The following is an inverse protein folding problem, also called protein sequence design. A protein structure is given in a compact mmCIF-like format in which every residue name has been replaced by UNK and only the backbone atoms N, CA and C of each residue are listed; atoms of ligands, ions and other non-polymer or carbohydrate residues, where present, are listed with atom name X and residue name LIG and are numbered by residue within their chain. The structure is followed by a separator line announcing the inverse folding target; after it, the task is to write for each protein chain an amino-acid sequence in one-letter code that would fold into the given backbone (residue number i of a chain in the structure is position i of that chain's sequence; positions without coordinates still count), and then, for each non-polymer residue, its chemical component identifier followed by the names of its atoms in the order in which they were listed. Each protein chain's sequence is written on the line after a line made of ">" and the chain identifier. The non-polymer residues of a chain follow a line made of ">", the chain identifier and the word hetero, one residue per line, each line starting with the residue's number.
data_IF_336009653574
#
_entry.id   IF_336009653574
#
_cell.length_a   1.000
_cell.length_b   1.000
_cell.length_c   1.000
_cell.angle_alpha   90.00
_cell.angle_beta   90.00
_cell.angle_gamma   90.00
#
_symmetry.space_group_name_H-M   'P 1'
#
loop_
_entity.id
_entity.type
_entity.pdbx_description
1 polymer ?
#
# COMPACT_ATOMS: atom_id res chain seq x y z
N UNK A 1 -4.83 -12.96 -20.39
CA UNK A 1 -5.31 -13.11 -19.33
C UNK A 1 -4.88 -12.44 -17.92
N UNK A 2 -3.27 -12.40 -18.04
CA UNK A 2 -2.55 -11.72 -16.78
C UNK A 2 -2.41 -10.61 -17.32
N UNK A 3 -1.72 -9.76 -18.49
CA UNK A 3 -1.53 -8.63 -18.70
C UNK A 3 -2.47 -7.50 -18.50
N UNK A 4 -3.64 -8.10 -19.15
CA UNK A 4 -5.16 -7.41 -18.83
C UNK A 4 -5.51 -7.14 -17.22
N UNK A 5 -5.02 -7.84 -16.22
CA UNK A 5 -5.56 -8.09 -15.58
C UNK A 5 -4.39 -7.46 -14.55
N UNK A 6 -3.22 -6.95 -15.06
CA UNK A 6 -2.28 -6.00 -14.43
C UNK A 6 -2.13 -4.99 -14.69
N UNK A 7 -2.35 -4.53 -16.13
CA UNK A 7 -3.05 -3.57 -16.48
C UNK A 7 -3.86 -2.75 -16.07
N UNK A 8 -5.19 -3.38 -15.47
CA UNK A 8 -6.53 -2.91 -14.86
C UNK A 8 -6.01 -2.67 -13.35
N UNK A 9 -5.61 -3.38 -12.81
CA UNK A 9 -4.67 -3.48 -11.71
C UNK A 9 -4.03 -2.22 -11.34
N UNK A 10 -2.82 -1.92 -12.20
CA UNK A 10 -1.66 -0.88 -12.08
C UNK A 10 -2.56 0.91 -11.92
N UNK A 11 -3.56 0.56 -13.31
CA UNK A 11 -4.13 1.58 -13.17
C UNK A 11 -5.36 2.67 -11.94
N UNK A 12 -5.67 1.21 -11.73
CA UNK A 12 -6.84 1.60 -10.76
C UNK A 12 -5.72 2.36 -9.53
N UNK A 13 -4.77 1.06 -9.03
CA UNK A 13 -3.94 1.98 -8.13
C UNK A 13 -3.96 3.67 -8.54
N UNK A 14 -3.02 3.80 -9.27
CA UNK A 14 -2.55 5.00 -9.95
C UNK A 14 -3.69 5.78 -9.91
N UNK A 15 -4.92 5.63 -10.22
CA UNK A 15 -6.15 6.45 -10.18
C UNK A 15 -6.69 6.80 -8.95
N UNK A 16 -6.90 5.64 -7.85
CA UNK A 16 -7.49 6.41 -6.65
C UNK A 16 -5.95 7.24 -5.66
N UNK A 17 -5.03 6.95 -5.92
CA UNK A 17 -4.10 7.54 -5.30
C UNK A 17 -3.73 8.83 -5.75
N UNK A 18 -3.79 9.32 -7.16
CA UNK A 18 -3.78 10.81 -7.73
C UNK A 18 -5.56 10.99 -7.58
N UNK A 19 -6.46 10.83 -7.03
CA UNK A 19 -7.76 11.39 -7.13
C UNK A 19 -7.78 11.70 -5.72
N UNK A 20 -7.11 10.86 -4.52
CA UNK A 20 -7.13 11.40 -3.30
C UNK A 20 -5.65 12.10 -2.73
N UNK A 21 -4.50 12.37 -3.68
CA UNK A 21 -3.18 13.15 -3.24
C UNK A 21 -3.53 14.27 -2.19
N UNK A 22 -4.59 14.90 -2.64
CA UNK A 22 -4.85 16.46 -1.58
C UNK A 22 -5.13 15.80 -0.47
N UNK A 23 -6.12 15.04 -0.14
CA UNK A 23 -6.32 14.43 1.18
C UNK A 23 -5.02 13.73 1.82
N UNK A 24 -4.29 12.79 1.06
CA UNK A 24 -3.16 12.05 1.66
C UNK A 24 -2.03 13.33 2.03
N UNK A 25 -2.03 14.22 1.73
CA UNK A 25 -1.31 15.86 1.56
C UNK A 25 -2.05 16.13 3.21
N UNK A 26 -3.33 16.87 3.14
CA UNK A 26 -3.62 17.18 4.25
C UNK A 26 -3.73 16.50 5.45
N UNK A 27 -3.55 14.90 5.49
CA UNK A 27 -3.16 13.95 6.27
C UNK A 27 -2.09 14.10 7.11
N UNK A 28 -0.91 14.28 6.09
CA UNK A 28 0.55 14.36 6.75
C UNK A 28 1.12 15.88 7.42
N UNK A 29 0.54 16.72 6.98
CA UNK A 29 0.60 18.24 7.48
C UNK A 29 0.90 18.14 8.75
N UNK A 30 0.00 17.75 9.59
CA UNK A 30 0.13 18.15 10.54
C UNK A 30 0.47 17.05 12.04
N UNK A 31 1.26 16.19 11.11
CA UNK A 31 1.94 15.16 11.92
C UNK A 31 3.47 14.31 10.26
N UNK A 32 3.46 15.03 9.98
CA UNK A 32 4.95 14.61 8.78
C UNK A 32 5.19 16.29 8.43
N UNK A 33 6.00 16.34 7.01
CA UNK A 33 6.06 17.29 6.00
C UNK A 33 5.08 17.90 4.76
N UNK A 34 3.94 16.93 5.08
CA UNK A 34 3.16 17.53 3.89
C UNK A 34 2.98 17.37 2.57
N UNK A 35 3.97 16.11 2.24
CA UNK A 35 4.40 15.88 0.76
C UNK A 35 4.04 14.41 0.63
N UNK A 36 3.14 13.24 1.27
CA UNK A 36 2.90 11.91 0.79
C UNK A 36 1.99 11.95 0.01
N UNK A 37 1.15 12.63 -0.12
CA UNK A 37 0.20 12.73 -1.07
C UNK A 37 0.55 12.98 -2.52
N UNK A 38 1.22 14.02 -2.56
CA UNK A 38 2.20 14.27 -4.04
C UNK A 38 3.42 13.58 -4.46
N UNK A 39 3.79 12.80 -3.44
CA UNK A 39 5.02 12.14 -3.23
C UNK A 39 4.26 10.93 -3.77
N UNK A 40 2.90 10.17 -3.85
CA UNK A 40 2.59 8.90 -3.72
C UNK A 40 2.16 8.92 -5.22
N UNK A 41 1.41 9.78 -5.80
CA UNK A 41 0.92 10.62 -7.09
C UNK A 41 1.99 10.30 -7.77
N UNK A 42 2.93 11.05 -8.09
CA UNK A 42 3.86 11.13 -8.95
C UNK A 42 4.91 9.87 -8.82
N UNK A 43 4.65 8.98 -7.73
CA UNK A 43 5.34 7.59 -7.98
C UNK A 43 4.63 6.57 -8.89
N UNK A 44 2.81 6.78 -9.01
CA UNK A 44 2.32 5.68 -9.16
C UNK A 44 1.70 6.37 -10.32
N UNK A 45 1.98 7.72 -10.31
CA UNK A 45 2.02 8.39 -12.03
C UNK A 45 2.87 7.70 -12.80
N UNK A 46 3.99 7.53 -12.40
CA UNK A 46 4.73 6.86 -13.22
C UNK A 46 5.49 5.61 -13.38
N UNK A 47 4.44 4.61 -12.78
CA UNK A 47 3.96 3.02 -13.17
C UNK A 47 2.57 3.08 -13.76
N UNK A 48 2.12 3.65 -14.14
CA UNK A 48 1.40 4.44 -15.00
C UNK A 48 1.81 4.28 -16.22
N UNK A 49 2.89 5.76 -16.28
CA UNK A 49 3.16 5.86 -17.99
C UNK A 49 4.32 4.91 -18.26
N UNK A 50 5.01 3.68 -17.33
CA UNK A 50 5.35 2.56 -17.83
C UNK A 50 4.54 1.14 -18.34
N UNK A 51 2.96 1.74 -17.84
CA UNK A 51 2.40 0.82 -18.15
C UNK A 51 2.48 -0.37 -19.61
N UNK A 52 2.83 -0.18 -20.24
CA UNK A 52 2.72 -1.33 -21.82
C UNK A 52 4.26 -1.73 -20.98
N UNK A 53 5.16 -1.18 -20.36
CA UNK A 53 6.56 -1.93 -20.37
C UNK A 53 5.77 -3.07 -18.97
N UNK A 54 5.50 -2.68 -18.46
CA UNK A 54 5.15 -3.29 -16.68
C UNK A 54 4.26 -4.62 -17.01
N UNK A 55 2.89 -4.56 -18.09
CA UNK A 55 1.92 -5.08 -17.78
C UNK A 55 2.31 -6.38 -18.81
N UNK A 56 3.25 -6.53 -19.40
CA UNK A 56 3.28 -7.99 -20.77
C UNK A 56 4.70 -8.01 -19.82
N UNK A 57 5.00 -8.11 -18.94
CA UNK A 57 5.60 -9.12 -17.88
C UNK A 57 4.95 -10.54 -16.89
N UNK A 58 5.80 -11.05 -16.52
CA UNK A 58 5.08 -12.22 -15.54
C UNK A 58 4.70 -11.38 -14.58
N UNK A 59 3.69 -11.89 -14.05
CA UNK A 59 2.78 -11.18 -13.07
C UNK A 59 3.90 -10.72 -11.84
N UNK A 60 4.34 -11.80 -11.26
CA UNK A 60 5.56 -11.45 -9.99
C UNK A 60 6.95 -10.50 -10.54
N UNK A 61 7.05 -10.43 -11.91
CA UNK A 61 8.06 -9.59 -12.48
C UNK A 61 7.27 -8.37 -12.83
N UNK A 62 6.19 -8.05 -13.22
CA UNK A 62 5.26 -6.72 -13.19
C UNK A 62 5.31 -5.83 -11.93
N UNK A 63 4.72 -6.62 -10.64
CA UNK A 63 5.01 -6.03 -9.41
C UNK A 63 6.55 -5.46 -8.99
N UNK A 64 7.14 -6.15 -9.40
CA UNK A 64 8.57 -6.03 -8.87
C UNK A 64 9.24 -4.93 -9.69
N UNK A 65 9.13 -4.92 -11.25
CA UNK A 65 8.96 -3.49 -11.86
C UNK A 65 8.44 -2.58 -11.38
N UNK A 66 6.99 -2.73 -11.00
CA UNK A 66 6.31 -1.17 -10.77
C UNK A 66 7.05 -0.93 -9.50
N UNK A 67 7.38 -1.93 -8.30
CA UNK A 67 7.76 -1.48 -6.94
C UNK A 67 9.25 -0.79 -7.29
N UNK A 68 10.47 -1.26 -7.96
CA UNK A 68 11.52 -0.68 -9.00
C UNK A 68 11.25 0.93 -8.61
N UNK A 69 9.67 0.75 -10.07
CA UNK A 69 10.00 2.07 -10.40
C UNK A 69 9.28 3.37 -9.16
N UNK A 70 8.36 2.68 -8.33
CA UNK A 70 7.94 3.33 -6.74
C UNK A 70 9.12 3.88 -6.75
N UNK A 71 10.35 3.27 -5.41
CA UNK A 71 11.49 3.15 -5.22
C UNK A 71 12.55 4.27 -5.97
N UNK A 72 12.57 4.43 -7.21
CA UNK A 72 13.26 5.42 -8.10
C UNK A 72 12.67 6.79 -8.16
N UNK A 73 10.90 7.23 -7.97
CA UNK A 73 10.13 8.33 -8.27
C UNK A 73 9.69 8.82 -6.96
N UNK A 74 9.74 8.02 -6.63
CA UNK A 74 8.35 8.26 -5.02
C UNK A 74 9.87 9.25 -4.08
N UNK A 75 10.02 10.09 -3.53
CA UNK A 75 10.48 10.66 -2.42
C UNK A 75 10.50 10.43 -0.86
N UNK A 76 10.97 10.64 -0.02
CA UNK A 76 11.13 10.50 1.16
C UNK A 76 11.05 8.47 1.76
N UNK A 77 10.11 8.58 2.44
CA UNK A 77 9.89 7.27 3.21
C UNK A 77 9.29 6.27 2.53
N UNK A 78 8.46 6.81 1.76
CA UNK A 78 7.32 6.24 0.98
C UNK A 78 7.75 5.33 -0.66
N UNK A 79 8.25 6.16 -1.29
CA UNK A 79 9.30 5.25 -1.90
C UNK A 79 9.26 4.13 -1.70
N UNK A 80 10.90 3.57 -0.64
CA UNK A 80 11.28 2.48 -0.18
C UNK A 80 10.53 1.64 0.08
N UNK A 81 9.41 2.18 0.91
CA UNK A 81 8.44 1.33 1.49
C UNK A 81 7.69 0.70 0.76
N UNK A 82 6.49 1.60 -0.37
CA UNK A 82 5.85 0.77 -1.13
C UNK A 82 6.65 -0.28 -2.51
N UNK A 83 7.66 0.18 -2.87
CA UNK A 83 8.57 -0.01 -3.58
C UNK A 83 8.35 -1.73 -3.03
N UNK A 84 9.19 -1.86 -1.72
CA UNK A 84 9.44 -2.72 -0.73
C UNK A 84 8.46 -3.91 -0.97
N UNK A 85 7.19 -3.04 -0.15
CA UNK A 85 5.73 -4.25 -0.43
C UNK A 85 5.86 -4.65 -1.75
N UNK A 86 5.77 -4.04 -3.03
CA UNK A 86 5.45 -4.63 -4.67
C UNK A 86 6.34 -5.06 -4.98
N UNK A 87 8.14 -4.71 -4.35
CA UNK A 87 9.38 -6.06 -4.62
C UNK A 87 8.95 -7.47 -3.70
N UNK A 88 8.16 -7.42 -2.59
CA UNK A 88 8.50 -8.30 -2.16
C UNK A 88 7.53 -9.36 -2.29
N UNK A 89 6.08 -8.87 -2.54
CA UNK A 89 5.26 -9.27 -3.03
C UNK A 89 5.35 -10.34 -4.44
N UNK A 90 5.36 -9.29 -5.16
CA UNK A 90 6.20 -9.78 -6.70
C UNK A 90 7.60 -11.43 -6.82
N UNK A 91 8.14 -11.31 -5.49
CA UNK A 91 8.99 -12.08 -5.59
C UNK A 91 8.08 -13.57 -4.97
N UNK A 92 7.16 -13.50 -4.30
CA UNK A 92 5.98 -14.59 -4.04
C UNK A 92 6.01 -15.66 -4.79
N UNK A 93 5.44 -14.54 -6.12
CA UNK A 93 4.22 -15.28 -7.18
C UNK A 93 5.04 -15.05 -8.12
N UNK A 94 4.87 -15.82 -9.16
CA UNK A 94 5.61 -15.98 -10.77
C UNK A 94 3.98 -15.50 -11.31
N UNK A 95 2.72 -16.03 -11.17
CA UNK A 95 1.32 -15.41 -11.86
C UNK A 95 0.69 -15.40 -10.94
N UNK A 96 -0.37 -14.62 -11.62
CA UNK A 96 -1.55 -14.13 -11.08
C UNK A 96 -2.27 -14.90 -9.64
N UNK A 97 -2.27 -14.81 -8.55
CA UNK A 97 -2.80 -15.85 -7.57
C UNK A 97 -4.17 -15.97 -8.29
N UNK A 98 -4.72 -17.55 -7.87
CA UNK A 98 -5.80 -17.99 -7.75
C UNK A 98 -6.78 -18.01 -6.67
N UNK A 99 -6.21 -17.61 -5.49
CA UNK A 99 -7.34 -17.76 -4.34
C UNK A 99 -6.65 -17.03 -2.96
N UNK A 100 -7.43 -16.69 -1.81
CA UNK A 100 -7.18 -15.63 -1.73
C UNK A 100 -6.10 -15.82 -0.45
N UNK A 101 -5.70 -17.59 -0.11
CA UNK A 101 -4.41 -18.19 0.32
C UNK A 101 -3.24 -17.58 -0.40
N UNK A 102 -2.82 -17.61 -1.56
CA UNK A 102 -1.91 -17.17 -2.28
C UNK A 102 -1.72 -15.45 -2.40
N UNK A 103 -3.19 -14.73 -2.25
CA UNK A 103 -2.81 -13.65 -2.05
C UNK A 103 -2.38 -12.82 -0.87
N UNK A 104 -2.95 -13.96 0.54
CA UNK A 104 -2.62 -13.70 1.68
C UNK A 104 -1.22 -13.95 1.74
N UNK A 105 -0.29 -15.06 1.49
CA UNK A 105 0.82 -15.39 1.42
C UNK A 105 1.74 -14.03 0.89
N UNK A 106 1.42 -13.96 -0.68
CA UNK A 106 1.64 -12.98 -0.89
C UNK A 106 2.15 -11.27 -0.72
N UNK A 107 1.28 -11.05 -0.07
CA UNK A 107 1.05 -10.23 1.04
C UNK A 107 1.90 -9.93 2.20
N UNK A 108 1.52 -11.34 3.16
CA UNK A 108 2.70 -11.43 3.95
C UNK A 108 4.40 -11.41 3.42
N UNK A 109 4.90 -11.88 2.03
CA UNK A 109 6.05 -11.31 1.93
C UNK A 109 6.15 -9.65 1.84
N UNK A 110 5.32 -9.68 0.92
CA UNK A 110 5.44 -7.50 1.01
C UNK A 110 5.72 -6.63 2.44
N UNK A 111 4.55 -7.52 3.27
CA UNK A 111 4.88 -6.93 4.70
C UNK A 111 6.11 -6.95 5.53
N UNK A 112 6.50 -8.38 5.37
CA UNK A 112 8.16 -8.78 5.43
C UNK A 112 9.15 -7.85 5.02
N UNK A 113 9.15 -7.46 4.01
CA UNK A 113 9.87 -6.55 3.06
C UNK A 113 10.17 -5.01 3.85
N UNK A 114 8.47 -4.61 3.95
CA UNK A 114 8.53 -3.28 4.93
C UNK A 114 9.01 -3.51 5.91
N UNK A 115 8.78 -4.72 6.69
CA UNK A 115 8.70 -4.64 8.36
C UNK A 115 10.44 -4.75 8.59
N UNK A 116 11.43 -5.01 7.73
CA UNK A 116 12.81 -5.22 7.43
C UNK A 116 13.38 -3.67 7.13
N UNK A 117 12.63 -3.04 5.91
CA UNK A 117 12.94 -1.97 5.29
C UNK A 117 13.21 -0.76 6.47
N UNK A 118 11.61 -0.57 7.05
CA UNK A 118 10.82 0.26 7.73
C UNK A 118 11.59 0.08 9.26
N UNK A 119 12.27 -1.12 9.40
CA UNK A 119 12.25 -1.19 10.89
C UNK A 119 11.14 -1.07 12.49
N UNK A 120 10.07 -1.89 11.58
CA UNK A 120 8.44 -1.40 12.38
C UNK A 120 8.17 -2.47 12.54
N UNK A 121 6.83 -2.52 13.10
CA UNK A 121 5.89 -3.14 13.33
C UNK A 121 4.47 -2.52 13.57
N UNK A 122 3.26 -3.81 13.26
CA UNK A 122 2.26 -3.20 13.81
C UNK A 122 2.44 -2.42 15.42
N UNK A 123 1.04 -1.45 15.73
CA UNK A 123 1.32 -0.73 17.00
C UNK A 123 2.22 0.67 16.50
N UNK A 124 2.73 0.78 15.58
CA UNK A 124 4.18 1.93 15.23
C UNK A 124 3.34 3.41 14.57
N UNK A 125 2.50 3.03 14.01
CA UNK A 125 1.89 4.03 13.86
C UNK A 125 1.74 4.41 12.44
N UNK A 126 1.61 3.25 11.69
CA UNK A 126 2.28 2.91 9.96
C UNK A 126 1.20 2.70 9.33
N UNK A 127 1.39 2.63 7.63
CA UNK A 127 0.99 1.84 6.44
C UNK A 127 0.56 0.38 7.65
N UNK A 128 1.72 -0.56 7.96
CA UNK A 128 1.66 -1.95 8.50
C UNK A 128 0.52 -1.96 9.64
N UNK A 129 0.15 -1.08 10.09
CA UNK A 129 -1.22 -1.27 10.99
C UNK A 129 -2.45 -1.46 10.50
N UNK A 130 -2.64 -1.34 8.58
CA UNK A 130 -3.30 -1.44 8.08
C UNK A 130 -3.31 -2.96 7.34
N UNK A 131 -1.66 -2.96 6.80
CA UNK A 131 -2.01 -4.29 5.98
C UNK A 131 -1.30 -5.30 6.55
N UNK A 132 -1.51 -5.24 7.58
CA UNK A 132 -0.90 -6.35 9.13
C UNK A 132 -2.81 -7.24 9.19
N UNK A 133 -3.33 -6.24 9.56
CA UNK A 133 -5.12 -7.30 10.12
C UNK A 133 -5.18 -7.42 8.63
N UNK A 134 -5.45 -6.79 7.63
CA UNK A 134 -5.82 -7.46 6.08
C UNK A 134 -4.94 -8.50 5.62
N UNK A 135 -4.11 -8.73 5.75
CA UNK A 135 -3.22 -10.30 5.75
C UNK A 135 -3.89 -11.02 6.46
N UNK A 136 -3.70 -11.13 7.86
CA UNK A 136 -4.68 -12.09 8.90
C UNK A 136 -5.86 -12.31 8.59
N UNK A 137 -6.49 -11.27 8.00
CA UNK A 137 -7.97 -11.72 7.30
C UNK A 137 -8.10 -13.06 6.61
N UNK A 138 -7.16 -11.76 5.40
CA UNK A 138 -7.31 -12.57 4.02
C UNK A 138 -6.44 -14.35 4.46
N UNK A 139 -5.51 -14.75 5.45
CA UNK A 139 -5.02 -15.52 5.65
C UNK A 139 -6.25 -16.31 6.88
N UNK A 140 -6.90 -16.02 7.41
CA UNK A 140 -8.54 -16.41 8.33
C UNK A 140 -9.35 -16.77 7.11
N UNK A 141 -9.35 -16.21 5.70
CA UNK A 141 -10.33 -17.03 4.83
C UNK A 141 -10.83 -15.82 4.42
N UNK A 142 -11.35 -14.36 4.70
CA UNK A 142 -12.13 -13.53 4.34
C UNK A 142 -12.18 -13.37 2.99
N UNK A 143 -13.38 -13.31 2.95
CA UNK A 143 -13.84 -12.57 1.85
C UNK A 143 -13.54 -10.94 1.56
N UNK A 144 -13.94 -10.35 0.42
CA UNK A 144 -13.67 -9.13 0.02
C UNK A 144 -14.31 -8.02 1.15
N UNK A 145 -15.81 -8.13 1.22
CA UNK A 145 -16.50 -7.52 2.24
C UNK A 145 -15.74 -7.15 3.79
N UNK A 146 -14.84 -8.74 4.36
CA UNK A 146 -14.59 -8.51 5.49
C UNK A 146 -13.29 -7.88 5.25
N UNK A 147 -11.99 -7.99 3.94
CA UNK A 147 -11.37 -7.33 3.65
C UNK A 147 -11.16 -5.62 4.12
N UNK A 148 -12.40 -5.48 3.49
CA UNK A 148 -12.74 -4.15 3.43
C UNK A 148 -13.03 -3.31 4.85
N UNK A 149 -13.70 -4.24 5.52
CA UNK A 149 -14.50 -3.76 6.86
C UNK A 149 -12.89 -3.43 7.82
N UNK A 150 -12.30 -4.83 7.83
CA UNK A 150 -10.73 -4.68 7.81
C UNK A 150 -9.68 -3.54 8.27
N UNK A 151 -9.74 -3.19 6.51
CA UNK A 151 -8.93 -2.45 6.28
C UNK A 151 -9.39 -1.32 7.07
N UNK A 152 -11.01 -0.40 7.11
CA UNK A 152 -11.28 1.00 7.78
C UNK A 152 -11.34 0.75 8.96
N UNK A 153 -11.38 -0.27 9.76
CA UNK A 153 -11.39 -0.33 11.27
C UNK A 153 -9.80 -0.29 11.55
N UNK A 154 -9.03 -0.78 11.09
CA UNK A 154 -7.53 -1.04 11.22
C UNK A 154 -6.82 0.57 10.75
N UNK A 155 -7.42 1.09 9.57
CA UNK A 155 -7.14 2.76 9.49
C UNK A 155 -7.95 3.46 10.54
N UNK A 156 -9.09 3.57 10.93
CA UNK A 156 -9.74 4.42 12.23
C UNK A 156 -8.74 3.94 13.89
N UNK A 157 -7.86 3.30 13.89
CA UNK A 157 -7.33 2.62 15.21
C UNK A 157 -6.30 3.29 14.97
N UNK A 158 -5.42 3.35 13.88
CA UNK A 158 -4.03 4.56 14.15
C UNK A 158 -4.30 6.17 14.87
N UNK A 159 -5.43 6.35 14.65
CA UNK A 159 -5.98 7.89 15.63
C UNK A 159 -5.53 7.99 16.30
N UNK A 160 -6.10 7.22 17.86
CA UNK A 160 -5.80 7.32 19.41
C UNK A 160 -4.42 6.87 19.16
N UNK A 161 -3.60 6.13 17.86
CA UNK A 161 -1.97 5.60 18.23
C UNK A 161 -1.09 7.25 18.69
N UNK A 162 0.22 6.83 19.46
CA UNK A 162 1.33 7.62 19.48
C UNK A 162 2.38 7.00 18.45
N UNK A 163 2.60 7.78 17.50
CA UNK A 163 3.47 7.39 16.62
C UNK A 163 4.60 7.03 16.95
N UNK A 164 5.43 5.95 16.71
CA UNK A 164 7.25 5.25 17.40
C UNK A 164 8.01 5.21 16.56
N UNK A 165 7.39 5.50 14.54
CA UNK A 165 8.15 5.44 13.62
C UNK A 165 7.51 6.05 12.83
N UNK A 166 8.50 6.40 12.17
CA UNK A 166 8.49 7.98 10.65
C UNK A 166 8.63 8.92 11.33
N UNK A 167 8.24 9.82 10.25
CA UNK A 167 8.11 11.64 11.06
C UNK A 167 7.45 11.67 11.70
N UNK A 168 6.32 11.45 12.14
CA UNK A 168 5.21 11.68 13.29
C UNK A 168 5.87 10.83 14.48
N UNK A 169 6.48 10.55 14.60
CA UNK A 169 7.28 10.07 15.70
C UNK A 169 7.81 11.10 16.42
N UNK A 170 8.49 12.21 16.06
CA UNK A 170 9.14 13.20 16.52
C UNK A 170 8.01 13.91 17.31
N UNK A 171 6.89 13.93 17.03
CA UNK A 171 5.72 14.84 17.54
C UNK A 171 5.37 14.19 18.71
N UNK A 172 5.67 12.90 19.24
CA UNK A 172 5.27 12.16 20.19
C UNK A 172 3.79 12.06 20.62
N UNK A 173 3.32 12.68 21.78
CA UNK A 173 2.11 12.50 22.11
C UNK A 173 1.03 13.80 21.22
N UNK A 174 1.68 14.65 20.36
CA UNK A 174 1.19 15.44 19.04
C UNK A 174 0.75 14.55 18.48
N UNK A 175 1.35 13.63 18.02
CA UNK A 175 1.15 12.56 17.08
C UNK A 175 -0.87 11.77 16.97
N UNK A 176 -0.95 11.69 18.37
CA UNK A 176 -1.99 11.45 19.30
C UNK A 176 -3.32 12.75 18.37
N UNK A 177 -4.31 11.37 17.78
CA UNK A 177 -5.47 12.29 17.14
C UNK A 177 -5.75 12.67 15.74
N UNK A 178 -4.77 11.75 14.96
CA UNK A 178 -4.69 11.99 13.81
C UNK A 178 -4.20 11.07 12.89
N UNK A 179 -4.89 10.34 11.61
CA UNK A 179 -4.98 9.28 10.72
C UNK A 179 -3.45 9.34 10.56
N UNK A 180 -2.95 8.35 10.24
CA UNK A 180 -1.52 7.86 9.88
C UNK A 180 -1.95 8.09 7.83
N UNK A 181 -1.37 9.34 7.69
CA UNK A 181 -1.09 8.88 5.98
C UNK A 181 -1.11 7.80 4.83
N UNK A 182 0.14 6.78 5.75
CA UNK A 182 0.25 5.78 5.23
C UNK A 182 -0.43 4.87 5.70
N UNK A 183 -1.15 4.30 6.40
CA UNK A 183 -2.30 3.86 6.31
C UNK A 183 -3.51 4.33 5.34
N UNK A 184 -3.76 5.35 5.62
CA UNK A 184 -4.92 5.74 4.49
C UNK A 184 -4.20 5.55 3.49
N UNK A 185 -2.99 5.80 2.57
CA UNK A 185 -3.09 5.37 1.22
C UNK A 185 -2.91 3.90 1.08
N UNK A 186 -2.42 3.04 2.36
CA UNK A 186 -2.42 1.79 2.36
C UNK A 186 -3.91 0.92 2.22
N UNK A 187 -5.04 1.52 3.04
CA UNK A 187 -6.32 1.22 2.81
C UNK A 187 -7.12 1.84 1.80
N UNK A 188 -6.57 2.89 0.79
CA UNK A 188 -7.08 3.38 -0.46
C UNK A 188 -6.95 2.38 -1.89
N UNK A 189 -5.61 1.60 -1.16
CA UNK A 189 -4.94 0.95 -2.47
C UNK A 189 -5.53 -0.67 -2.24
N UNK A 190 -5.96 -0.84 -0.94
CA UNK A 190 -6.68 -2.20 -0.65
C UNK A 190 -8.38 -1.87 -1.10
N UNK A 191 -8.73 -1.17 -1.05
CA UNK A 191 -10.29 -0.79 -1.78
C UNK A 191 -10.26 -0.84 -3.10
N UNK A 192 -8.98 -0.19 -3.37
CA UNK A 192 -8.73 -0.42 -5.39
C UNK A 192 -9.21 -1.84 -5.71
N UNK A 193 -8.33 -2.83 -5.36
CA UNK A 193 -8.06 -3.91 -5.49
C UNK A 193 -9.21 -4.97 -5.26
N UNK A 194 -10.28 -4.47 -4.05
CA UNK A 194 -11.43 -4.64 -3.81
C UNK A 194 -12.44 -4.71 -5.06
N UNK A 195 -12.58 -2.83 -5.07
CA UNK A 195 -13.41 -2.55 -6.33
C UNK A 195 -13.37 -3.28 -7.89
N UNK A 196 -11.71 -3.26 -8.46
CA UNK A 196 -11.29 -4.27 -9.42
C UNK A 196 -11.93 -5.61 -9.26
N UNK A 197 -11.59 -6.84 -7.87
CA UNK A 197 -12.30 -8.04 -7.98
C UNK A 197 -13.88 -7.93 -8.36
N UNK A 198 -14.62 -7.25 -7.32
CA UNK A 198 -15.99 -6.80 -7.77
C UNK A 198 -16.31 -6.54 -9.14
N UNK A 199 -15.36 -6.03 -10.24
CA UNK A 199 -16.19 -5.68 -11.38
C UNK A 199 -16.57 -4.06 -11.06
N UNK A 200 -16.38 -3.21 -10.28
CA UNK A 200 -16.56 -1.91 -10.43
C UNK A 200 -15.44 -0.95 -10.97
#
# INVERSE_FOLDING_TARGET
>A
MSEQLTRRLLTACAAIVTAHAEELTALDQPIGDGDHGLNMARGFGAVAAALDEIAVLPFGEALTKAGTTLVMKIGGASGPLYGSLLMGMGRAVSDVPRDRYTVAAMLLAGITAVKARGKSDSGAKTMLDVLIPVQEALAAGGGIAEVRRVADAALAATKPMRATKGRAAFLGERSIGHLDPGARSSALLIHAVCDLLEGR
#
